data_IF_867471701698
#
_entry.id   IF_867471701698
#
_cell.length_a   1.000
_cell.length_b   1.000
_cell.length_c   1.000
_cell.angle_alpha   90.00
_cell.angle_beta   90.00
_cell.angle_gamma   90.00
#
_symmetry.space_group_name_H-M   'P 1'
#
loop_
_entity.id
_entity.type
_entity.pdbx_description
1 polymer ?
#
# COMPACT_ATOMS: atom_id res chain seq x y z
N UNK A 1 -2.42 45.20 11.16
CA UNK A 1 -1.22 43.84 12.66
C UNK A 1 -2.28 43.18 12.73
N UNK A 2 -2.08 41.94 12.34
CA UNK A 2 -3.05 41.10 13.15
C UNK A 2 -2.14 39.74 13.36
N UNK A 3 -2.25 38.79 14.14
CA UNK A 3 -1.37 38.26 15.06
C UNK A 3 -1.10 37.12 14.30
N UNK A 4 -0.18 36.25 14.16
CA UNK A 4 0.18 34.74 14.08
C UNK A 4 -0.53 33.71 14.94
N UNK A 5 -1.14 32.97 14.84
CA UNK A 5 -1.16 31.58 15.49
C UNK A 5 -0.69 30.72 15.22
N UNK A 6 0.29 30.30 16.11
CA UNK A 6 1.48 29.19 15.75
C UNK A 6 0.80 27.76 16.20
N UNK A 7 0.65 27.28 14.96
CA UNK A 7 0.77 25.67 14.95
C UNK A 7 1.82 24.80 15.85
N UNK A 8 0.53 24.16 16.82
CA UNK A 8 2.10 23.48 17.60
C UNK A 8 2.02 22.13 16.48
N UNK A 9 2.97 21.91 16.06
CA UNK A 9 3.74 20.62 15.94
C UNK A 9 3.97 19.28 16.67
N UNK A 10 2.88 18.63 17.15
CA UNK A 10 3.55 17.59 18.12
C UNK A 10 4.32 16.13 17.37
N UNK A 11 4.85 16.07 17.60
CA UNK A 11 6.19 14.61 16.71
C UNK A 11 5.01 13.78 17.12
N UNK A 12 5.20 12.79 16.39
CA UNK A 12 4.55 11.35 16.43
C UNK A 12 5.05 10.04 16.87
N UNK A 13 6.24 10.55 18.10
CA UNK A 13 7.00 9.86 18.83
C UNK A 13 5.80 9.16 20.28
N UNK A 14 4.62 9.75 20.79
CA UNK A 14 3.83 9.32 21.79
C UNK A 14 2.95 8.71 21.19
N UNK A 15 2.67 8.40 19.99
CA UNK A 15 1.27 7.34 19.50
C UNK A 15 1.40 6.09 19.49
N UNK A 16 3.05 5.93 19.51
CA UNK A 16 3.57 4.03 18.99
C UNK A 16 3.75 3.00 20.93
N UNK A 17 3.32 3.84 21.74
CA UNK A 17 3.84 2.95 23.18
C UNK A 17 2.41 2.15 23.48
N UNK A 18 1.63 1.79 22.91
CA UNK A 18 0.02 1.24 23.11
C UNK A 18 -0.23 0.10 22.54
N UNK A 19 0.31 -0.68 21.25
CA UNK A 19 -0.40 -1.45 20.76
C UNK A 19 0.92 -2.87 20.70
N UNK A 20 0.94 -3.55 21.93
CA UNK A 20 1.85 -4.62 21.96
C UNK A 20 0.49 -6.01 21.78
N UNK A 21 1.05 -7.10 20.42
CA UNK A 21 0.26 -8.08 20.56
C UNK A 21 -1.16 -8.39 19.92
N UNK A 22 -1.35 -8.75 18.88
CA UNK A 22 -2.15 -9.84 18.22
C UNK A 22 -1.64 -10.17 16.87
N UNK A 23 -1.07 -11.72 17.43
CA UNK A 23 -0.83 -12.84 16.72
C UNK A 23 -2.50 -13.48 15.94
N UNK A 24 -2.81 -13.93 14.66
CA UNK A 24 -4.02 -13.96 14.54
C UNK A 24 -4.41 -14.21 12.98
N UNK A 25 -4.49 -15.36 12.55
CA UNK A 25 -5.52 -16.12 11.70
C UNK A 25 -6.13 -15.26 10.63
N UNK A 26 -5.70 -14.78 9.39
CA UNK A 26 -6.23 -15.04 7.68
C UNK A 26 -6.94 -16.50 7.91
N UNK A 27 -8.66 -16.40 7.30
CA UNK A 27 -8.77 -17.77 6.72
C UNK A 27 -8.92 -17.14 5.12
N UNK A 28 -8.13 -17.94 4.10
CA UNK A 28 -8.64 -17.94 2.98
C UNK A 28 -9.22 -18.78 2.82
N UNK A 29 -10.94 -18.53 2.19
CA UNK A 29 -11.76 -19.49 1.45
C UNK A 29 -11.88 -19.18 0.01
N UNK A 30 -11.08 -19.97 -1.13
CA UNK A 30 -11.67 -19.82 -2.38
C UNK A 30 -12.34 -21.25 -2.18
N UNK A 31 -14.00 -20.99 -2.47
CA UNK A 31 -14.40 -22.66 -2.48
C UNK A 31 -15.23 -22.06 -4.20
N UNK A 32 -14.92 -23.78 -4.93
CA UNK A 32 -15.47 -23.88 -6.17
C UNK A 32 -16.58 -24.18 -6.81
N UNK A 33 -17.50 -23.54 -7.94
CA UNK A 33 -18.26 -24.17 -8.42
C UNK A 33 -19.17 -26.03 -8.11
N UNK A 34 -20.56 -26.31 -8.10
CA UNK A 34 -20.90 -26.68 -8.28
C UNK A 34 -22.58 -26.54 -8.46
N UNK A 35 -22.82 -26.86 -9.82
CA UNK A 35 -24.03 -26.86 -10.86
C UNK A 35 -24.79 -27.95 -10.57
N UNK A 36 -26.11 -27.76 -10.05
CA UNK A 36 -27.28 -29.16 -10.11
C UNK A 36 -28.36 -28.76 -10.37
N UNK A 37 -28.89 -29.33 -11.75
CA UNK A 37 -29.90 -29.16 -12.92
C UNK A 37 -30.95 -30.01 -11.86
N UNK A 38 -32.31 -29.88 -11.66
CA UNK A 38 -33.63 -30.21 -11.99
C UNK A 38 -33.83 -31.24 -10.36
N UNK A 39 -35.32 -30.38 -10.34
CA UNK A 39 -36.13 -31.20 -10.07
C UNK A 39 -37.61 -30.15 -9.42
N UNK A 40 -38.29 -29.98 -10.31
CA UNK A 40 -40.13 -30.24 -10.66
C UNK A 40 -41.06 -29.59 -9.66
N UNK A 41 -42.01 -29.40 -10.12
CA UNK A 41 -43.08 -28.03 -9.78
C UNK A 41 -44.33 -28.74 -8.98
N UNK A 42 -44.67 -27.74 -8.34
CA UNK A 42 -46.19 -27.69 -7.48
C UNK A 42 -45.97 -28.14 -6.12
N UNK A 43 -46.55 -26.99 -5.17
CA UNK A 43 -47.60 -27.43 -4.21
C UNK A 43 -48.32 -25.88 -3.88
N UNK A 44 -49.29 -25.42 -4.19
CA UNK A 44 -49.67 -24.13 -3.59
C UNK A 44 -50.76 -25.04 -2.54
N UNK A 45 -50.53 -24.15 -1.24
CA UNK A 45 -51.21 -23.88 0.05
C UNK A 45 -50.48 -22.76 0.84
N UNK A 46 -51.54 -21.85 0.53
CA UNK A 46 -51.60 -20.71 1.42
C UNK A 46 -51.43 -21.52 3.06
N UNK A 47 -50.78 -21.05 3.71
CA UNK A 47 -51.06 -20.81 5.29
C UNK A 47 -50.39 -19.69 5.75
N UNK A 48 -51.14 -18.29 5.64
CA UNK A 48 -50.76 -16.99 5.95
C UNK A 48 -50.35 -17.18 7.54
N UNK A 49 -49.16 -16.92 8.39
CA UNK A 49 -48.75 -16.67 9.68
C UNK A 49 -47.97 -15.25 9.27
N UNK A 50 -48.58 -14.48 9.45
CA UNK A 50 -48.08 -12.89 10.59
C UNK A 50 -47.15 -14.09 11.87
N UNK A 51 -46.09 -13.33 11.89
CA UNK A 51 -45.32 -13.06 12.98
C UNK A 51 -44.51 -11.38 13.30
N UNK A 52 -45.53 -10.25 13.54
CA UNK A 52 -44.97 -9.09 13.39
C UNK A 52 -44.19 -9.70 14.72
N UNK A 53 -42.97 -9.52 14.52
CA UNK A 53 -41.62 -9.18 16.10
C UNK A 53 -41.90 -7.61 16.14
N UNK A 54 -42.48 -6.61 16.65
CA UNK A 54 -41.77 -5.98 17.18
C UNK A 54 -40.78 -5.73 17.71
N UNK A 55 -40.14 -5.58 17.20
CA UNK A 55 -38.71 -5.36 18.47
C UNK A 55 -38.01 -3.76 18.06
N UNK A 56 -38.80 -2.91 18.71
CA UNK A 56 -38.43 -1.59 19.16
C UNK A 56 -37.11 -1.89 20.04
N UNK A 57 -35.57 -2.38 19.51
CA UNK A 57 -34.63 -2.23 20.28
C UNK A 57 -33.69 -0.97 19.79
N UNK A 58 -33.52 -0.29 20.86
CA UNK A 58 -32.96 1.08 20.96
C UNK A 58 -31.42 0.47 20.55
N UNK A 59 -31.20 0.86 19.74
CA UNK A 59 -29.51 0.72 18.79
C UNK A 59 -29.32 2.33 19.14
N UNK A 60 -28.62 2.67 20.18
CA UNK A 60 -27.58 4.56 20.14
C UNK A 60 -26.50 3.90 19.60
N UNK A 61 -26.55 3.87 18.24
CA UNK A 61 -25.27 3.46 17.29
C UNK A 61 -24.84 4.86 17.82
N UNK A 62 -23.63 3.87 19.12
CA UNK A 62 -22.47 5.19 19.36
C UNK A 62 -21.41 5.07 17.91
N UNK A 63 -21.37 5.49 17.11
CA UNK A 63 -20.55 6.15 16.22
C UNK A 63 -19.12 6.26 16.42
N UNK A 64 -18.62 5.07 16.65
CA UNK A 64 -16.93 4.85 16.68
C UNK A 64 -16.23 6.04 16.08
N UNK A 65 -15.66 6.84 16.19
CA UNK A 65 -15.13 7.58 15.27
C UNK A 65 -13.83 6.76 14.73
N UNK A 66 -14.16 6.68 13.14
CA UNK A 66 -13.35 5.98 12.50
C UNK A 66 -11.88 6.76 12.78
N UNK A 67 -11.07 6.38 13.09
CA UNK A 67 -10.06 6.78 13.28
C UNK A 67 -9.03 6.35 12.22
N UNK A 68 -9.45 6.91 10.97
CA UNK A 68 -8.46 6.77 9.48
C UNK A 68 -6.57 7.15 10.08
N UNK A 69 -5.40 6.39 10.01
CA UNK A 69 -4.43 7.09 10.11
C UNK A 69 -4.14 7.18 8.51
N UNK A 70 -4.40 8.46 8.04
CA UNK A 70 -4.06 8.58 7.17
C UNK A 70 -2.54 9.11 7.16
N UNK A 71 -2.04 8.11 5.82
CA UNK A 71 -0.15 8.63 5.34
C UNK A 71 -0.01 9.44 5.06
N UNK A 72 1.17 9.93 5.72
CA UNK A 72 2.32 11.20 4.52
C UNK A 72 3.58 10.77 4.03
N UNK A 73 2.81 10.51 2.78
CA UNK A 73 4.43 10.40 1.82
C UNK A 73 5.80 10.64 2.26
N UNK A 74 6.93 9.87 2.56
CA UNK A 74 8.00 10.74 3.09
C UNK A 74 8.80 10.58 1.37
N UNK A 75 8.71 9.69 0.39
CA UNK A 75 9.13 9.69 -0.85
C UNK A 75 8.56 10.82 -1.88
N UNK A 76 9.78 11.24 -2.84
CA UNK A 76 9.48 12.15 -3.56
C UNK A 76 8.70 11.18 -5.22
N UNK A 77 8.15 11.89 -5.86
CA UNK A 77 7.20 10.99 -7.02
C UNK A 77 8.41 11.83 -8.02
N UNK A 78 8.88 10.46 -9.06
CA UNK A 78 9.55 10.62 -10.14
C UNK A 78 8.50 10.83 -11.40
N UNK A 79 8.57 11.91 -12.63
CA UNK A 79 8.14 11.24 -13.87
C UNK A 79 9.38 11.46 -15.21
N UNK A 80 8.92 11.43 -15.95
CA UNK A 80 9.41 11.07 -17.59
C UNK A 80 10.64 12.05 -17.74
N UNK A 81 9.98 13.39 -16.94
CA UNK A 81 10.75 14.54 -17.46
C UNK A 81 12.23 14.79 -16.12
N UNK A 82 11.31 13.89 -15.44
CA UNK A 82 12.91 14.29 -13.75
C UNK A 82 13.36 12.72 -13.79
N UNK A 83 13.56 11.47 -15.07
CA UNK A 83 13.57 10.03 -14.37
C UNK A 83 15.28 10.55 -15.16
N UNK A 84 15.93 10.70 -16.13
CA UNK A 84 17.15 10.55 -16.19
C UNK A 84 18.24 11.61 -15.11
N UNK A 85 17.85 12.79 -14.56
CA UNK A 85 18.34 13.27 -13.92
C UNK A 85 18.19 12.88 -12.69
N UNK A 86 17.34 12.33 -11.58
CA UNK A 86 16.99 12.00 -10.45
C UNK A 86 17.25 10.43 -10.45
N UNK A 87 17.55 9.58 -11.26
CA UNK A 87 17.61 8.23 -11.33
C UNK A 87 18.77 7.75 -11.76
N UNK A 88 18.83 7.89 -13.41
CA UNK A 88 20.01 8.14 -14.03
C UNK A 88 21.42 8.50 -13.75
N UNK A 89 21.29 9.70 -13.48
CA UNK A 89 22.04 10.33 -13.31
C UNK A 89 22.76 11.15 -11.49
N UNK A 90 21.71 9.98 -10.86
CA UNK A 90 21.89 10.46 -9.70
C UNK A 90 23.12 9.79 -8.82
N UNK A 91 23.95 10.16 -8.18
CA UNK A 91 25.14 10.67 -7.60
C UNK A 91 25.05 9.53 -6.53
N UNK A 92 23.87 9.25 -5.37
CA UNK A 92 23.69 8.30 -4.68
C UNK A 92 22.92 7.17 -5.11
N UNK A 93 23.15 6.11 -4.80
CA UNK A 93 21.84 4.99 -5.32
C UNK A 93 20.70 4.98 -4.68
N UNK A 94 19.81 4.72 -5.90
CA UNK A 94 18.28 5.12 -5.97
C UNK A 94 17.60 3.71 -5.55
N UNK A 95 16.70 3.98 -5.16
CA UNK A 95 15.42 2.89 -5.24
C UNK A 95 14.06 3.28 -5.43
N UNK A 96 13.62 2.90 -6.60
CA UNK A 96 12.56 3.19 -7.78
C UNK A 96 11.30 2.13 -6.85
N UNK A 97 10.19 2.63 -6.37
CA UNK A 97 9.25 1.98 -6.60
C UNK A 97 7.55 2.38 -7.88
N UNK A 98 7.27 1.59 -8.53
CA UNK A 98 6.65 1.43 -9.83
C UNK A 98 5.55 1.08 -9.28
N UNK A 99 4.18 1.84 -9.24
CA UNK A 99 3.05 1.53 -8.69
C UNK A 99 1.69 2.07 -9.73
N UNK A 100 0.32 1.86 -9.30
CA UNK A 100 -0.90 2.28 -10.23
C UNK A 100 -1.28 2.42 -9.02
N UNK A 101 -2.56 3.87 -9.55
CA UNK A 101 -3.66 4.61 -8.82
C UNK A 101 -4.64 3.24 -8.15
N UNK A 102 -5.09 2.57 -9.32
CA UNK A 102 -5.43 1.04 -8.71
C UNK A 102 -5.44 -0.22 -7.98
N UNK A 103 -3.92 0.31 -7.71
CA UNK A 103 -3.30 -0.93 -7.27
C UNK A 103 -3.39 -1.04 -5.70
N UNK A 104 -4.47 -1.74 -4.91
CA UNK A 104 -4.60 -2.06 -3.38
C UNK A 104 -3.37 -2.48 -2.80
N UNK A 105 -2.38 -3.49 -3.03
CA UNK A 105 -1.28 -4.04 -2.55
C UNK A 105 -0.26 -3.05 -2.42
N UNK A 106 -0.33 -2.19 -3.45
CA UNK A 106 0.69 -1.03 -3.53
C UNK A 106 0.84 -0.12 -2.33
N UNK A 107 -0.06 -0.24 -1.64
CA UNK A 107 -0.65 0.61 -0.28
C UNK A 107 0.40 0.49 0.71
N UNK A 108 0.63 -0.78 1.08
CA UNK A 108 1.87 -1.74 1.55
C UNK A 108 3.03 -1.08 1.51
N UNK A 109 3.45 -1.48 0.32
CA UNK A 109 4.77 -1.43 -0.45
C UNK A 109 5.06 0.31 0.03
N UNK A 110 3.98 1.13 -0.42
CA UNK A 110 4.96 2.56 0.54
C UNK A 110 5.08 2.97 1.01
N UNK A 111 4.27 2.24 2.08
CA UNK A 111 4.65 2.66 3.94
C UNK A 111 6.17 1.66 4.02
N UNK A 112 6.76 0.48 3.50
CA UNK A 112 7.99 0.24 3.80
C UNK A 112 8.50 1.14 3.34
N UNK A 113 8.46 1.47 2.40
CA UNK A 113 9.24 2.66 1.36
C UNK A 113 9.66 3.65 2.03
N UNK A 114 8.55 4.49 2.50
CA UNK A 114 8.55 5.64 3.05
C UNK A 114 9.41 5.42 4.53
N UNK A 115 9.14 3.89 4.83
CA UNK A 115 9.85 3.75 6.72
C UNK A 115 11.41 3.56 6.04
N UNK A 116 11.93 3.06 4.76
CA UNK A 116 13.55 2.77 4.33
C UNK A 116 14.04 3.98 4.01
N UNK A 117 13.04 5.05 3.55
CA UNK A 117 12.99 6.65 3.05
C UNK A 117 13.84 7.20 4.22
N UNK A 118 13.58 7.24 5.25
CA UNK A 118 13.80 7.76 6.49
C UNK A 118 14.93 7.24 7.20
N UNK A 119 15.44 5.43 7.07
CA UNK A 119 16.18 5.16 7.82
C UNK A 119 17.65 5.13 7.32
N UNK A 120 17.61 5.51 5.61
CA UNK A 120 18.51 5.04 4.40
C UNK A 120 18.66 6.69 4.60
N UNK A 121 18.34 7.87 5.00
CA UNK A 121 18.28 9.22 4.42
C UNK A 121 20.11 9.56 4.35
N UNK A 122 20.08 9.93 3.05
CA UNK A 122 21.29 10.51 3.02
C UNK A 122 22.79 8.96 2.33
N UNK A 123 21.77 7.97 2.25
CA UNK A 123 22.25 7.06 1.81
C UNK A 123 21.71 6.20 0.67
N UNK A 124 20.71 6.39 0.61
CA UNK A 124 19.81 5.92 -0.53
C UNK A 124 18.54 7.29 -0.80
N UNK A 125 18.22 7.35 -2.54
CA UNK A 125 17.35 8.13 -2.44
C UNK A 125 15.98 7.36 -2.88
N UNK A 126 15.20 7.50 -2.50
CA UNK A 126 13.69 6.79 -2.76
C UNK A 126 12.61 7.79 -3.54
N UNK A 127 12.40 6.97 -4.53
CA UNK A 127 11.42 7.52 -5.10
C UNK A 127 10.12 6.87 -5.33
N UNK A 128 9.16 7.56 -5.64
CA UNK A 128 7.72 6.40 -6.39
C UNK A 128 7.87 6.89 -8.08
N UNK A 129 7.31 6.11 -8.82
CA UNK A 129 6.71 6.30 -10.41
C UNK A 129 5.48 5.25 -10.65
N UNK A 130 4.44 6.51 -11.45
CA UNK A 130 3.46 6.22 -11.51
C UNK A 130 3.19 5.48 -12.89
N UNK A 131 2.88 4.33 -12.88
CA UNK A 131 3.16 3.26 -13.99
C UNK A 131 1.72 3.86 -15.01
N UNK A 132 0.66 4.11 -14.88
CA UNK A 132 -0.47 4.87 -15.47
C UNK A 132 -0.10 6.07 -16.31
N UNK A 133 0.63 7.00 -15.85
CA UNK A 133 1.44 8.19 -16.51
C UNK A 133 2.42 8.09 -17.17
N UNK A 134 2.95 7.02 -16.63
CA UNK A 134 4.86 7.24 -17.08
C UNK A 134 4.88 5.85 -17.65
N UNK A 135 4.01 5.60 -18.54
CA UNK A 135 4.07 4.00 -19.21
C UNK A 135 5.36 3.71 -19.94
N UNK A 136 5.82 4.52 -20.69
CA UNK A 136 7.39 4.51 -21.19
C UNK A 136 8.38 3.68 -20.60
N UNK A 137 8.41 4.38 -19.14
CA UNK A 137 9.26 3.97 -18.81
C UNK A 137 8.97 2.59 -17.89
N UNK A 138 7.83 2.56 -17.62
CA UNK A 138 7.71 1.01 -17.15
C UNK A 138 7.89 -0.12 -18.07
N UNK A 139 7.72 0.18 -19.73
CA UNK A 139 8.00 -0.55 -20.43
C UNK A 139 9.63 -0.74 -20.42
N UNK A 140 10.67 -0.01 -20.61
CA UNK A 140 11.55 -0.12 -20.69
C UNK A 140 12.51 -0.68 -19.55
N UNK A 141 11.84 -1.02 -18.54
CA UNK A 141 12.15 -1.57 -17.49
C UNK A 141 11.81 -2.80 -17.16
N UNK A 142 11.24 -3.32 -17.66
CA UNK A 142 10.00 -4.56 -17.76
C UNK A 142 8.78 -5.01 -16.63
N UNK A 143 8.31 -3.66 -16.33
CA UNK A 143 7.55 -3.84 -15.37
C UNK A 143 6.09 -3.66 -15.63
N UNK A 144 6.07 -4.79 -16.15
CA UNK A 144 4.63 -5.58 -16.76
C UNK A 144 3.43 -5.58 -15.86
N UNK A 145 3.68 -5.62 -14.10
CA UNK A 145 3.23 -5.90 -13.17
C UNK A 145 3.65 -4.62 -11.80
N UNK A 146 2.56 -4.51 -11.13
CA UNK A 146 2.85 -3.60 -10.18
C UNK A 146 1.93 -4.25 -8.84
N UNK A 147 2.84 -4.21 -7.35
CA UNK A 147 3.99 -3.02 -7.65
C UNK A 147 5.33 -4.36 -7.63
N UNK A 148 6.41 -3.17 -8.42
CA UNK A 148 7.44 -3.41 -8.46
C UNK A 148 8.47 -2.64 -8.00
N UNK A 149 9.80 -2.90 -7.14
CA UNK A 149 10.47 -1.65 -6.34
C UNK A 149 11.99 -2.37 -7.35
N UNK A 150 12.65 -1.03 -8.06
CA UNK A 150 13.74 -1.74 -8.80
C UNK A 150 15.08 -0.85 -8.38
N UNK A 151 16.12 -0.93 -7.69
CA UNK A 151 17.08 -0.42 -7.57
C UNK A 151 18.56 0.52 -8.48
N UNK A 152 18.79 1.18 -8.44
CA UNK A 152 19.75 1.78 -9.47
C UNK A 152 21.27 2.19 -8.63
N UNK A 153 22.28 1.69 -9.09
CA UNK A 153 23.52 2.83 -8.82
C UNK A 153 24.45 2.84 -10.15
N UNK A 154 25.04 4.03 -10.18
CA UNK A 154 25.70 4.70 -11.18
C UNK A 154 24.62 4.62 -12.59
N UNK A 155 23.48 4.79 -12.47
CA UNK A 155 22.72 4.90 -13.72
C UNK A 155 22.43 3.37 -14.38
N UNK A 156 22.64 2.09 -13.88
CA UNK A 156 22.43 0.84 -14.20
C UNK A 156 21.76 0.02 -13.33
N UNK A 157 20.65 -0.62 -13.81
CA UNK A 157 19.56 -1.16 -12.79
C UNK A 157 20.55 -2.73 -12.05
N UNK A 158 20.84 -2.75 -10.30
CA UNK A 158 21.06 -3.70 -9.85
C UNK A 158 20.96 -5.06 -9.26
N UNK A 159 19.28 -4.55 -8.91
CA UNK A 159 18.36 -5.38 -8.10
C UNK A 159 17.07 -4.89 -8.50
N UNK A 160 16.16 -5.89 -7.93
CA UNK A 160 14.58 -6.17 -8.34
C UNK A 160 13.85 -6.83 -7.61
N UNK A 161 13.13 -5.82 -6.52
CA UNK A 161 12.05 -6.90 -5.42
C UNK A 161 10.68 -6.89 -6.34
N UNK A 162 10.28 -7.71 -6.73
CA UNK A 162 8.51 -7.97 -6.96
C UNK A 162 7.66 -8.26 -6.53
N UNK A 163 6.29 -7.61 -6.23
CA UNK A 163 5.16 -7.77 -5.42
C UNK A 163 5.31 -7.35 -3.88
N UNK A 164 4.48 -7.45 -3.19
CA UNK A 164 4.28 -6.83 -1.98
C UNK A 164 5.27 -7.93 -1.35
N UNK A 165 6.37 -7.13 -0.49
CA UNK A 165 7.51 -8.27 0.27
C UNK A 165 7.55 -7.61 1.45
N UNK A 166 8.20 -8.56 2.82
CA UNK A 166 8.18 -8.00 3.80
C UNK A 166 9.52 -7.01 3.88
N UNK A 167 9.68 -6.04 5.09
CA UNK A 167 10.40 -4.99 4.72
C UNK A 167 12.06 -6.03 4.51
N UNK A 168 12.02 -6.96 5.07
CA UNK A 168 13.90 -7.28 5.15
C UNK A 168 14.23 -7.75 3.70
N UNK A 169 13.66 -8.16 2.83
CA UNK A 169 13.56 -7.92 1.31
C UNK A 169 14.23 -7.27 0.69
N UNK A 170 13.23 -5.80 0.75
CA UNK A 170 14.03 -4.57 0.13
C UNK A 170 15.47 -4.02 0.61
N UNK A 171 15.76 -4.37 2.58
CA UNK A 171 16.92 -4.23 2.85
C UNK A 171 17.66 -4.83 2.59
N UNK A 172 17.85 -5.94 2.43
CA UNK A 172 18.92 -6.82 1.96
C UNK A 172 19.14 -6.81 0.40
N UNK A 173 18.49 -6.54 -0.72
CA UNK A 173 18.45 -5.72 -1.64
C UNK A 173 19.34 -4.79 -1.51
N UNK A 174 18.89 -3.61 -0.82
CA UNK A 174 19.79 -2.64 -0.60
C UNK A 174 21.17 -2.82 -0.11
N UNK A 175 21.33 -3.55 0.62
CA UNK A 175 22.44 -3.66 1.41
C UNK A 175 23.43 -4.36 0.37
N UNK A 176 22.79 -5.24 -0.44
CA UNK A 176 23.54 -6.07 -1.32
C UNK A 176 24.25 -5.49 -2.44
N UNK A 177 23.42 -4.38 -3.08
CA UNK A 177 23.39 -3.26 -3.90
C UNK A 177 24.58 -1.95 -3.25
N UNK A 178 24.61 -1.74 -2.00
CA UNK A 178 25.59 -0.89 -0.99
C UNK A 178 27.16 -1.78 -0.79
N UNK A 179 26.88 -3.23 -0.96
CA UNK A 179 28.30 -3.80 -0.50
C UNK A 179 29.39 -3.70 -1.82
N UNK A 180 28.39 -4.12 -3.00
CA UNK A 180 28.90 -4.04 -4.56
C UNK A 180 29.58 -3.14 -5.06
#
# INVERSE_FOLDING_TARGET
>A
MASAASIAFMSYSDCCHGIQLQKGRFPIAYESQGVSLLRALSFLSLHHRNHQRNHIGLLRATRRPSVVCSRHPKTATVTQKSWDKLVLKNESPVLVEFYASWCGPCQMVHRVIDEIAVEYKGRLDCFVLNTDNDFEIAEEHDTKAVPVVLLFKNGMKQDSVIGTMPKEFYVAAIEKMLAS
#
